data_IF_105533579324
#
_entry.id   IF_105533579324
#
_cell.length_a   1.000
_cell.length_b   1.000
_cell.length_c   1.000
_cell.angle_alpha   90.00
_cell.angle_beta   90.00
_cell.angle_gamma   90.00
#
_symmetry.space_group_name_H-M   'P 1'
#
loop_
_entity.id
_entity.type
_entity.pdbx_description
1 polymer ?
#
# COMPACT_ATOMS: atom_id res chain seq x y z
N UNK A 1 12.92 -30.42 -2.10
CA UNK A 1 11.99 -30.30 -1.10
C UNK A 1 12.33 -28.44 -1.13
N UNK A 2 11.40 -27.67 -1.54
CA UNK A 2 11.42 -26.28 -1.38
C UNK A 2 11.27 -26.12 0.30
N UNK A 3 12.50 -25.05 1.02
CA UNK A 3 12.51 -24.88 2.09
C UNK A 3 11.18 -23.95 2.77
N UNK A 4 10.98 -24.20 3.53
CA UNK A 4 10.27 -23.18 4.35
C UNK A 4 9.64 -21.85 4.54
N UNK A 5 10.79 -21.07 4.57
CA UNK A 5 10.95 -20.09 4.67
C UNK A 5 11.07 -19.33 2.93
N UNK A 6 11.30 -20.10 2.04
CA UNK A 6 10.88 -19.60 0.29
C UNK A 6 9.44 -20.10 0.19
N UNK A 7 8.69 -21.33 0.89
CA UNK A 7 6.99 -21.41 0.83
C UNK A 7 6.30 -19.67 1.35
N UNK A 8 7.08 -19.97 2.43
CA UNK A 8 6.02 -18.40 3.30
C UNK A 8 6.30 -16.97 2.60
N UNK A 9 7.66 -17.20 1.88
CA UNK A 9 8.14 -15.48 1.06
C UNK A 9 7.50 -16.42 -0.40
N UNK A 10 6.90 -16.83 -0.93
CA UNK A 10 6.27 -17.06 -2.12
C UNK A 10 4.41 -16.49 -2.11
N UNK A 11 4.36 -17.19 -0.91
CA UNK A 11 3.00 -16.69 -0.45
C UNK A 11 2.63 -15.08 0.42
N UNK A 12 3.81 -14.75 1.00
CA UNK A 12 3.82 -13.55 1.20
C UNK A 12 3.83 -12.58 0.34
N UNK A 13 4.68 -12.55 -0.78
CA UNK A 13 4.68 -11.80 -1.94
C UNK A 13 3.22 -11.79 -2.69
N UNK A 14 2.60 -13.03 -3.03
CA UNK A 14 1.51 -13.43 -3.49
C UNK A 14 0.46 -12.39 -3.14
N UNK A 15 0.59 -12.23 -1.65
CA UNK A 15 -0.23 -12.23 -0.92
C UNK A 15 -0.50 -10.13 -0.57
N UNK A 16 0.50 -9.71 -0.97
CA UNK A 16 1.00 -8.55 -0.44
C UNK A 16 0.45 -7.53 -1.87
N UNK A 17 1.31 -8.68 -3.02
CA UNK A 17 0.85 -7.85 -4.32
C UNK A 17 -0.95 -7.92 -5.20
N UNK A 18 -1.14 -8.89 -4.49
CA UNK A 18 -2.93 -8.42 -4.57
C UNK A 18 -3.81 -7.68 -4.03
N UNK A 19 -2.61 -7.45 -3.08
CA UNK A 19 -3.33 -6.60 -1.47
C UNK A 19 -2.73 -5.10 -2.71
N UNK A 20 -1.87 -4.99 -2.87
CA UNK A 20 -1.31 -4.09 -3.60
C UNK A 20 -2.35 -3.58 -4.87
N UNK A 21 -2.52 -4.76 -5.42
CA UNK A 21 -3.80 -4.55 -6.67
C UNK A 21 -4.94 -4.04 -6.49
N UNK A 22 -5.49 -4.54 -5.02
CA UNK A 22 -7.15 -4.17 -4.48
C UNK A 22 -6.67 -2.33 -4.19
N UNK A 23 -5.73 -2.67 -3.74
CA UNK A 23 -5.69 -0.64 -3.52
C UNK A 23 -5.09 0.25 -4.82
N UNK A 24 -4.60 0.03 -5.67
CA UNK A 24 -4.55 0.86 -6.73
C UNK A 24 -5.79 0.68 -7.53
N UNK A 25 -6.86 -0.31 -7.36
CA UNK A 25 -7.83 -0.19 -7.88
C UNK A 25 -8.80 0.53 -7.21
N UNK A 26 -8.94 0.44 -6.25
CA UNK A 26 -9.54 1.63 -5.02
C UNK A 26 -9.06 3.10 -5.12
N UNK A 27 -7.88 3.16 -5.28
CA UNK A 27 -7.57 3.94 -5.41
C UNK A 27 -7.54 4.93 -6.73
N UNK A 28 -7.84 4.54 -8.00
CA UNK A 28 -7.86 4.98 -9.37
C UNK A 28 -9.61 5.20 -9.50
N UNK A 29 -10.63 4.45 -8.77
CA UNK A 29 -11.85 4.71 -8.53
C UNK A 29 -12.15 6.23 -7.98
N UNK A 30 -11.26 6.27 -6.72
CA UNK A 30 -11.60 7.34 -5.99
C UNK A 30 -10.66 8.77 -6.85
N UNK A 31 -9.34 8.28 -7.42
CA UNK A 31 -9.40 9.53 -8.37
C UNK A 31 -10.08 10.04 -9.15
N UNK A 32 -11.02 9.14 -10.03
CA UNK A 32 -11.91 9.34 -10.91
C UNK A 32 -13.18 10.43 -10.39
N UNK A 33 -13.48 9.92 -9.68
CA UNK A 33 -14.59 10.88 -8.57
C UNK A 33 -13.86 11.96 -8.36
N UNK A 34 -12.87 12.17 -7.79
CA UNK A 34 -12.01 13.61 -7.37
C UNK A 34 -11.96 14.38 -8.33
N UNK A 35 -11.90 13.87 -9.38
CA UNK A 35 -11.36 15.22 -11.01
C UNK A 35 -10.10 14.79 -11.19
N UNK A 36 -8.92 14.02 -10.26
CA UNK A 36 -7.59 14.16 -10.26
C UNK A 36 -6.85 13.53 -11.12
N UNK A 37 -7.20 13.12 -12.21
CA UNK A 37 -6.95 12.29 -13.27
C UNK A 37 -6.97 13.36 -14.54
N UNK A 38 -5.54 13.45 -15.03
CA UNK A 38 -5.44 14.29 -16.20
C UNK A 38 -6.21 14.04 -17.37
N UNK A 39 -6.62 15.59 -18.32
CA UNK A 39 -7.57 16.12 -19.06
C UNK A 39 -7.99 15.21 -20.38
N UNK A 40 -6.96 14.07 -20.57
CA UNK A 40 -7.70 13.32 -21.63
C UNK A 40 -8.47 12.08 -21.25
N UNK A 41 -8.52 11.72 -20.22
CA UNK A 41 -9.55 10.57 -19.45
C UNK A 41 -10.72 10.88 -18.99
N UNK A 42 -10.92 12.79 -19.90
CA UNK A 42 -12.26 12.78 -19.60
C UNK A 42 -13.50 12.46 -21.02
N UNK A 43 -12.87 11.56 -21.88
CA UNK A 43 -12.90 11.15 -22.56
C UNK A 43 -13.71 9.44 -22.44
N UNK A 44 -13.00 8.62 -21.22
CA UNK A 44 -13.23 7.49 -20.38
C UNK A 44 -14.57 7.59 -20.70
N UNK A 45 -15.42 6.15 -20.19
CA UNK A 45 -16.92 5.75 -20.05
C UNK A 45 -16.59 6.05 -18.49
N UNK A 46 -15.37 5.84 -17.53
CA UNK A 46 -15.57 5.89 -16.35
C UNK A 46 -15.51 7.60 -15.69
N UNK A 47 -14.92 8.28 -16.65
CA UNK A 47 -15.21 9.75 -16.24
C UNK A 47 -16.38 10.13 -15.90
N UNK A 48 -17.35 9.61 -17.14
CA UNK A 48 -18.84 9.83 -17.62
C UNK A 48 -19.59 9.62 -16.72
N UNK A 49 -19.14 8.83 -15.57
CA UNK A 49 -19.93 8.16 -14.47
C UNK A 49 -20.11 8.90 -13.29
N UNK A 50 -19.49 10.05 -13.20
CA UNK A 50 -19.19 11.10 -12.43
C UNK A 50 -19.49 12.80 -12.81
N UNK A 51 -20.81 12.64 -13.76
CA UNK A 51 -21.37 13.95 -13.90
C UNK A 51 -20.89 15.23 -13.26
N UNK A 52 -20.22 16.48 -13.72
CA UNK A 52 -19.60 17.69 -13.46
C UNK A 52 -18.98 17.61 -12.65
N UNK A 53 -18.25 16.35 -12.90
CA UNK A 53 -16.60 16.51 -12.58
C UNK A 53 -15.49 16.33 -13.35
N UNK A 54 -15.14 17.38 -14.12
CA UNK A 54 -13.67 17.21 -14.95
C UNK A 54 -12.66 17.00 -14.54
N UNK A 55 -12.05 15.99 -15.01
CA UNK A 55 -10.56 15.55 -14.95
C UNK A 55 -9.46 16.61 -15.74
N UNK A 56 -9.29 17.33 -14.42
CA UNK A 56 -7.79 17.91 -14.79
C UNK A 56 -6.88 17.99 -13.49
N UNK A 57 -6.55 17.08 -12.73
CA UNK A 57 -5.75 16.79 -11.71
C UNK A 57 -6.55 18.22 -10.34
N UNK A 58 -7.19 18.56 -10.64
CA UNK A 58 -8.05 19.46 -9.73
C UNK A 58 -7.73 20.68 -9.99
N UNK A 59 -7.17 21.15 -11.16
CA UNK A 59 -6.49 22.19 -11.52
C UNK A 59 -7.64 23.48 -12.11
N UNK A 60 -9.02 22.85 -11.91
CA UNK A 60 -10.23 23.87 -12.11
C UNK A 60 -9.92 24.91 -11.91
N UNK A 61 -9.74 26.38 -12.40
CA UNK A 61 -10.43 27.68 -11.82
C UNK A 61 -11.60 27.92 -12.11
N UNK A 62 -12.18 27.77 -11.51
CA UNK A 62 -13.49 28.04 -11.82
C UNK A 62 -13.68 29.16 -10.64
N UNK A 63 -14.33 30.43 -11.43
CA UNK A 63 -14.25 31.76 -9.75
C UNK A 63 -14.94 31.75 -8.54
N UNK A 64 -15.63 30.07 -8.54
CA UNK A 64 -16.71 29.62 -7.62
C UNK A 64 -15.58 28.45 -6.62
N UNK A 65 -15.51 28.76 -5.38
CA UNK A 65 -15.09 27.30 -4.79
C UNK A 65 -15.62 26.20 -4.88
N UNK A 66 -14.82 24.92 -4.82
CA UNK A 66 -15.16 23.67 -5.30
C UNK A 66 -16.41 23.37 -3.67
N UNK A 67 -17.47 22.95 -3.80
CA UNK A 67 -18.66 22.21 -3.29
C UNK A 67 -17.78 21.51 -2.23
N UNK A 68 -18.28 21.77 -0.84
CA UNK A 68 -17.92 21.05 0.21
C UNK A 68 -17.67 19.52 -0.01
N UNK A 69 -18.49 18.91 -0.93
CA UNK A 69 -18.38 17.62 -1.13
C UNK A 69 -17.81 17.01 -1.95
N UNK A 70 -17.23 18.29 -2.96
CA UNK A 70 -15.95 17.41 -3.83
C UNK A 70 -14.55 17.50 -2.86
N UNK A 71 -14.66 18.81 -2.35
CA UNK A 71 -13.37 19.00 -1.02
C UNK A 71 -13.28 16.78 -0.22
N UNK A 72 -14.63 16.90 -0.16
CA UNK A 72 -14.18 15.53 0.98
C UNK A 72 -13.91 14.16 0.14
N UNK A 73 -14.53 14.51 -1.44
CA UNK A 73 -14.27 13.24 -2.09
C UNK A 73 -12.17 13.33 -2.06
N UNK A 74 -11.92 14.90 -2.54
CA UNK A 74 -10.52 14.81 -2.84
C UNK A 74 -9.82 14.60 -1.52
N UNK A 75 -10.22 14.53 -0.44
CA UNK A 75 -10.12 14.09 1.51
C UNK A 75 -9.88 12.76 0.88
N UNK A 76 -10.69 11.92 0.64
CA UNK A 76 -10.63 10.63 0.58
C UNK A 76 -9.74 9.85 -0.59
N UNK A 77 -9.83 10.63 -1.67
CA UNK A 77 -9.17 10.81 -2.52
C UNK A 77 -7.32 10.37 -2.11
N UNK A 78 -6.75 11.42 -1.47
CA UNK A 78 -5.51 11.64 -1.12
C UNK A 78 -5.63 10.83 0.12
N UNK A 79 -6.51 10.45 1.05
CA UNK A 79 -5.97 8.94 2.00
C UNK A 79 -5.69 7.95 1.27
N UNK A 80 -6.47 7.25 -0.30
CA UNK A 80 -6.17 6.51 -0.89
C UNK A 80 -4.12 6.46 -1.26
N UNK A 81 -4.07 7.79 -1.62
CA UNK A 81 -2.94 7.94 -2.47
C UNK A 81 -1.61 7.63 -1.31
N UNK A 82 -2.25 8.09 -0.03
CA UNK A 82 -0.81 7.70 1.03
C UNK A 82 -1.34 6.42 1.27
N UNK A 83 -2.72 5.68 1.38
CA UNK A 83 -1.92 4.40 1.33
C UNK A 83 -1.23 3.53 0.51
N UNK A 84 -1.19 3.77 -0.73
CA UNK A 84 -0.44 3.16 -2.02
C UNK A 84 1.15 3.57 -1.77
N UNK A 85 1.36 5.12 -1.36
CA UNK A 85 2.78 5.36 -1.37
C UNK A 85 3.06 4.82 -0.55
N UNK A 86 2.88 4.68 0.72
CA UNK A 86 3.03 3.71 1.84
C UNK A 86 3.64 2.59 1.97
N UNK A 87 2.66 1.85 1.07
CA UNK A 87 2.81 0.20 0.40
C UNK A 87 3.86 0.18 -0.68
N UNK A 88 4.11 1.20 -1.15
CA UNK A 88 5.37 1.47 -2.33
C UNK A 88 6.89 1.92 -1.90
N UNK A 89 6.75 2.48 -0.28
CA UNK A 89 8.02 2.77 0.47
C UNK A 89 8.30 1.50 1.21
N UNK A 90 7.14 0.78 1.51
CA UNK A 90 7.39 -0.39 2.87
C UNK A 90 7.24 -1.96 1.69
N UNK A 91 6.75 -2.10 1.01
CA UNK A 91 6.95 -3.43 0.75
C UNK A 91 7.86 -4.25 -0.30
N UNK A 92 8.38 -3.44 -1.33
CA UNK A 92 9.24 -3.56 -2.37
C UNK A 92 10.92 -3.83 -1.52
N UNK A 93 10.81 -2.86 -0.45
CA UNK A 93 12.34 -2.55 0.75
C UNK A 93 12.10 -4.34 1.66
N UNK A 94 10.80 -4.96 2.00
CA UNK A 94 11.12 -5.87 3.22
C UNK A 94 11.19 -7.06 1.95
N UNK A 95 10.32 -7.00 0.56
CA UNK A 95 10.88 -8.11 -0.31
C UNK A 95 12.19 -8.41 -0.33
N UNK A 96 12.79 -6.95 -0.86
CA UNK A 96 14.24 -7.36 -1.11
C UNK A 96 15.20 -7.96 0.44
N UNK A 97 14.40 -7.29 1.25
CA UNK A 97 15.41 -7.73 2.60
C UNK A 97 15.09 -9.29 3.00
N UNK A 98 13.59 -9.51 2.83
CA UNK A 98 13.31 -10.86 3.43
C UNK A 98 14.21 -11.78 1.66
N UNK A 99 14.06 -11.71 0.88
CA UNK A 99 14.63 -12.57 -0.12
C UNK A 99 16.16 -12.35 0.17
N UNK A 100 17.24 -11.47 0.37
CA UNK A 100 18.28 -11.51 0.54
C UNK A 100 18.59 -12.28 2.13
N UNK A 101 18.00 -12.62 2.61
CA UNK A 101 18.18 -13.60 4.14
C UNK A 101 17.74 -14.78 3.70
N UNK A 102 17.05 -14.95 2.53
CA UNK A 102 17.11 -16.63 2.16
C UNK A 102 18.10 -16.93 1.43
N UNK A 103 18.70 -15.79 0.49
CA UNK A 103 19.94 -15.85 -0.16
C UNK A 103 21.24 -16.41 0.68
N UNK A 104 20.93 -15.41 2.02
CA UNK A 104 22.14 -15.94 2.98
C UNK A 104 21.61 -17.17 4.08
N UNK A 105 20.81 -17.81 3.55
CA UNK A 105 20.88 -19.32 4.37
C UNK A 105 20.50 -18.91 5.70
N UNK A 106 19.57 -17.71 5.99
CA UNK A 106 19.39 -17.03 7.28
C UNK A 106 18.30 -18.27 7.97
N UNK A 107 17.84 -18.22 9.36
CA UNK A 107 17.33 -19.06 9.80
C UNK A 107 15.69 -18.77 9.91
N UNK A 108 15.06 -19.92 9.05
CA UNK A 108 14.10 -20.62 8.25
C UNK A 108 12.91 -19.92 9.23
N UNK A 109 12.45 -20.21 10.57
CA UNK A 109 11.61 -19.79 11.21
C UNK A 109 11.64 -18.43 11.72
N UNK A 110 12.79 -17.87 12.37
CA UNK A 110 12.28 -16.08 12.42
C UNK A 110 11.99 -15.51 11.56
N UNK A 111 12.80 -15.76 10.16
CA UNK A 111 12.53 -15.12 8.71
C UNK A 111 11.09 -15.52 8.72
N UNK A 112 10.45 -16.61 8.49
CA UNK A 112 9.18 -17.08 8.63
C UNK A 112 7.79 -16.48 9.50
N UNK A 113 8.31 -16.36 10.56
CA UNK A 113 7.43 -15.21 11.57
C UNK A 113 7.47 -14.04 11.15
N UNK A 114 8.55 -12.98 10.87
CA UNK A 114 8.76 -11.94 10.23
C UNK A 114 7.64 -11.67 9.54
N UNK A 115 8.05 -12.69 8.39
CA UNK A 115 7.24 -12.60 6.90
C UNK A 115 5.31 -12.42 7.47
N UNK A 116 5.25 -12.87 7.97
CA UNK A 116 3.66 -13.37 8.36
C UNK A 116 3.47 -12.22 9.54
N UNK A 117 4.13 -12.05 10.17
CA UNK A 117 3.69 -10.53 11.48
C UNK A 117 3.76 -9.28 10.17
N UNK A 118 4.40 -9.18 8.88
CA UNK A 118 4.77 -8.00 8.60
C UNK A 118 3.35 -7.76 7.59
N UNK A 119 2.89 -9.32 6.69
CA UNK A 119 2.18 -9.30 5.96
C UNK A 119 0.44 -8.88 6.81
N UNK A 120 0.27 -9.34 7.99
CA UNK A 120 -0.82 -9.13 8.96
C UNK A 120 -0.87 -7.66 9.08
N UNK A 121 0.67 -6.78 9.61
CA UNK A 121 0.48 -6.01 9.86
C UNK A 121 0.19 -4.95 8.46
N UNK A 122 0.70 -4.95 7.55
CA UNK A 122 0.15 -4.22 6.04
C UNK A 122 -1.23 -4.74 5.59
N UNK A 123 -1.59 -5.74 5.85
CA UNK A 123 -2.81 -5.63 5.92
C UNK A 123 -4.50 -4.88 6.29
N UNK A 124 -4.00 -5.05 7.66
CA UNK A 124 -4.37 -4.10 8.57
C UNK A 124 -4.50 -2.92 8.81
N UNK A 125 -2.95 -2.47 8.52
CA UNK A 125 -2.82 -1.35 8.47
C UNK A 125 -3.55 -0.44 7.07
N UNK A 126 -3.84 -0.86 6.19
CA UNK A 126 -4.64 -0.52 5.06
C UNK A 126 -6.07 -0.31 5.44
N UNK A 127 -6.51 -1.18 5.98
CA UNK A 127 -7.83 -1.18 6.77
C UNK A 127 -7.96 -0.05 8.09
N UNK A 128 -7.13 -0.18 8.86
CA UNK A 128 -7.19 1.36 9.44
C UNK A 128 -6.94 2.34 9.44
N UNK A 129 -6.26 2.85 8.40
CA UNK A 129 -5.88 3.54 7.39
C UNK A 129 -6.95 4.26 6.57
N UNK A 130 -8.00 3.28 5.61
CA UNK A 130 -8.92 3.85 4.91
C UNK A 130 -10.17 4.54 5.93
N UNK A 131 -10.52 3.61 7.10
CA UNK A 131 -11.00 3.65 8.50
C UNK A 131 -10.84 5.24 9.24
N UNK A 132 -9.62 5.87 8.87
CA UNK A 132 -9.17 7.07 9.77
C UNK A 132 -8.76 6.36 11.49
N UNK A 133 -8.56 4.88 11.79
CA UNK A 133 -8.95 4.73 13.04
C UNK A 133 -7.11 5.15 13.65
N UNK A 134 -7.14 5.93 14.39
CA UNK A 134 -5.73 6.00 15.23
C UNK A 134 -5.64 5.90 16.59
N UNK A 135 -4.84 4.82 17.47
CA UNK A 135 -3.86 5.14 17.22
C UNK A 135 -3.05 4.12 16.28
N UNK A 136 -4.12 2.84 15.89
CA UNK A 136 -3.98 1.21 15.30
C UNK A 136 -2.68 1.76 13.74
N UNK A 137 -3.38 2.27 13.39
CA UNK A 137 -2.33 2.84 12.06
C UNK A 137 -0.96 3.12 12.50
N UNK A 138 -0.58 3.72 13.15
CA UNK A 138 0.87 4.50 13.27
C UNK A 138 1.97 3.12 14.33
N UNK A 139 0.85 1.89 14.78
CA UNK A 139 1.42 0.67 15.65
C UNK A 139 1.30 -0.15 14.50
N UNK A 140 0.43 -0.34 13.46
CA UNK A 140 0.12 -1.41 12.52
C UNK A 140 1.42 -1.01 11.92
N UNK A 141 1.66 0.22 11.23
CA UNK A 141 3.14 0.59 10.28
C UNK A 141 4.68 0.32 11.48
N UNK A 142 4.61 0.73 12.73
CA UNK A 142 5.55 0.05 13.56
C UNK A 142 5.75 -1.32 13.33
N UNK A 143 4.90 -2.03 13.73
CA UNK A 143 5.02 -3.48 13.24
C UNK A 143 5.96 -4.25 12.25
N UNK A 144 5.51 -3.71 11.43
CA UNK A 144 5.89 -3.97 9.84
C UNK A 144 7.24 -3.40 9.78
N UNK A 145 7.93 -2.22 10.13
CA UNK A 145 8.97 -1.69 10.44
C UNK A 145 9.70 -2.77 11.29
N UNK A 146 9.40 -2.55 12.22
CA UNK A 146 10.39 -3.73 13.03
C UNK A 146 10.27 -5.10 12.34
N UNK A 147 9.11 -5.68 12.28
CA UNK A 147 9.39 -7.10 11.21
C UNK A 147 10.34 -7.13 9.94
N UNK A 148 10.92 -6.35 9.21
CA UNK A 148 12.02 -6.01 8.36
C UNK A 148 13.41 -6.07 9.33
N UNK A 149 13.08 -5.03 10.18
CA UNK A 149 14.62 -4.60 11.16
C UNK A 149 15.00 -6.32 11.36
N UNK A 150 13.66 -7.02 12.20
CA UNK A 150 14.21 -8.51 12.44
C UNK A 150 14.57 -9.20 11.09
N UNK A 151 14.46 -9.16 10.38
CA UNK A 151 14.48 -9.74 8.86
C UNK A 151 16.04 -9.30 8.44
N UNK A 152 16.56 -8.22 8.30
CA UNK A 152 17.84 -7.65 8.68
C UNK A 152 19.02 -7.76 9.79
N UNK A 153 18.19 -7.86 10.45
CA UNK A 153 19.05 -8.43 11.88
C UNK A 153 19.71 -9.94 11.57
N UNK A 154 18.12 -11.25 11.04
CA UNK A 154 19.05 -12.28 10.35
C UNK A 154 19.69 -13.22 9.67
N UNK A 155 19.57 -11.80 8.86
CA UNK A 155 20.33 -12.16 7.25
C UNK A 155 21.70 -11.97 7.51
N UNK A 156 22.30 -10.80 8.69
CA UNK A 156 23.30 -10.15 9.11
C UNK A 156 23.97 -11.09 9.79
N UNK A 157 23.09 -11.49 11.17
CA UNK A 157 23.51 -12.83 11.82
C UNK A 157 24.36 -14.53 11.04
N UNK A 158 23.52 -14.47 10.13
CA UNK A 158 23.82 -15.61 9.19
C UNK A 158 25.04 -15.55 8.56
N UNK A 159 25.67 -14.19 8.10
CA UNK A 159 27.07 -14.31 6.77
C UNK A 159 28.15 -13.48 8.41
N UNK A 160 27.73 -13.72 9.28
CA UNK A 160 28.83 -13.03 10.40
C UNK A 160 29.46 -15.05 11.07
#
# INVERSE_FOLDING_TARGET
MVGVNVKVFVTYAAVLYLKFLATIAVQSRKTFCAGGRPPEDNKLHMAKRFPGVKQNYGTSATDAPPSDQLLLVRHVELRWRRIVSNDLESIPLALFVFAGGILAESNDQVHSVAMVVYTFARVAHTFAYAKSIQPQRSMLWFAGVLSTIVGVANAVVAIL
#
